data_IF_737694731632
#
_entry.id   IF_737694731632
#
_cell.length_a   1.000
_cell.length_b   1.000
_cell.length_c   1.000
_cell.angle_alpha   90.00
_cell.angle_beta   90.00
_cell.angle_gamma   90.00
#
_symmetry.space_group_name_H-M   'P 1'
#
loop_
_entity.id
_entity.type
_entity.pdbx_description
1 polymer ?
#
# COMPACT_ATOMS: atom_id res chain seq x y z
N UNK A 1 53.10 20.71 -38.71
CA UNK A 1 52.43 20.57 -37.25
C UNK A 1 51.53 21.23 -36.84
N UNK A 2 50.27 21.69 -37.08
CA UNK A 2 49.31 22.73 -36.78
C UNK A 2 48.65 21.84 -35.27
N UNK A 3 49.41 22.93 -34.93
CA UNK A 3 47.97 22.53 -33.22
C UNK A 3 46.83 23.20 -33.32
N UNK A 4 45.85 22.91 -33.76
CA UNK A 4 44.67 23.06 -33.39
C UNK A 4 44.36 23.97 -32.09
N UNK A 5 44.01 25.07 -31.93
CA UNK A 5 43.96 26.14 -30.11
C UNK A 5 42.41 25.35 -29.96
N UNK A 6 42.93 24.21 -28.80
CA UNK A 6 42.05 23.76 -27.99
C UNK A 6 41.43 24.87 -27.27
N UNK A 7 40.57 25.66 -27.13
CA UNK A 7 40.27 26.72 -26.57
C UNK A 7 38.83 27.12 -26.30
N UNK A 8 38.26 26.16 -25.52
CA UNK A 8 36.90 26.56 -25.41
C UNK A 8 36.73 27.76 -25.16
N UNK A 9 35.39 28.44 -26.03
CA UNK A 9 35.65 29.97 -24.84
C UNK A 9 35.01 29.88 -24.19
N UNK A 10 35.42 31.08 -23.42
CA UNK A 10 34.74 31.62 -22.18
C UNK A 10 33.04 31.39 -22.02
N UNK A 11 32.50 31.81 -23.21
CA UNK A 11 31.07 31.73 -23.43
C UNK A 11 30.51 30.29 -23.29
N UNK A 12 31.10 29.21 -24.28
CA UNK A 12 30.05 28.00 -23.89
C UNK A 12 30.63 27.05 -22.44
N UNK A 13 31.94 27.64 -21.74
CA UNK A 13 32.31 27.06 -20.51
C UNK A 13 30.97 27.48 -19.13
N UNK A 14 30.46 29.29 -19.23
CA UNK A 14 28.97 29.81 -19.07
C UNK A 14 28.44 28.64 -19.64
N UNK A 15 27.85 28.70 -20.60
CA UNK A 15 27.01 28.11 -21.56
C UNK A 15 26.57 26.80 -20.61
N UNK A 16 27.52 26.12 -20.94
CA UNK A 16 27.74 24.22 -20.47
C UNK A 16 27.39 24.53 -18.80
N UNK A 17 28.29 25.25 -18.17
CA UNK A 17 28.06 25.73 -16.46
C UNK A 17 26.26 25.96 -16.32
N UNK A 18 25.49 26.93 -17.06
CA UNK A 18 24.16 26.92 -16.59
C UNK A 18 23.52 25.66 -17.17
N UNK A 19 23.68 25.16 -18.23
CA UNK A 19 23.04 23.56 -18.63
C UNK A 19 22.76 22.45 -17.76
N UNK A 20 24.68 22.58 -16.54
CA UNK A 20 24.70 21.65 -16.61
C UNK A 20 24.13 21.66 -14.63
N UNK A 21 23.94 22.88 -14.16
CA UNK A 21 22.96 23.44 -12.81
C UNK A 21 21.45 23.34 -12.97
N UNK A 22 20.71 23.31 -14.41
CA UNK A 22 19.71 23.02 -14.45
C UNK A 22 19.59 21.89 -14.55
N UNK A 23 19.91 21.00 -15.47
CA UNK A 23 19.97 19.29 -15.17
C UNK A 23 20.17 18.96 -14.00
N UNK A 24 20.88 19.24 -13.21
CA UNK A 24 21.38 18.74 -11.83
C UNK A 24 20.37 19.25 -10.66
N UNK A 25 19.40 20.29 -10.64
CA UNK A 25 18.40 20.69 -10.60
C UNK A 25 16.98 20.10 -11.00
N UNK A 26 16.96 19.48 -11.95
CA UNK A 26 16.09 18.26 -12.79
C UNK A 26 16.10 17.20 -12.20
N UNK A 27 17.39 17.04 -12.19
CA UNK A 27 17.65 15.22 -11.80
C UNK A 27 17.37 15.44 -9.93
N UNK A 28 17.83 16.33 -9.00
CA UNK A 28 17.69 16.04 -7.85
C UNK A 28 15.78 16.37 -7.75
N UNK A 29 15.28 17.13 -8.68
CA UNK A 29 13.45 17.13 -7.84
C UNK A 29 13.58 15.69 -8.37
N UNK A 30 13.44 15.04 -9.63
CA UNK A 30 12.79 13.62 -9.87
C UNK A 30 13.40 12.99 -8.67
N UNK A 31 14.69 12.94 -8.62
CA UNK A 31 14.96 11.80 -6.86
C UNK A 31 14.26 12.05 -6.25
N UNK A 32 13.97 12.94 -5.61
CA UNK A 32 12.62 13.24 -4.34
C UNK A 32 11.48 13.21 -4.75
N UNK A 33 10.86 13.07 -5.89
CA UNK A 33 9.51 12.74 -6.55
C UNK A 33 9.81 11.07 -6.09
N UNK A 34 10.54 10.46 -6.54
CA UNK A 34 10.93 9.19 -6.75
C UNK A 34 11.28 8.74 -5.33
N UNK A 35 11.77 8.75 -4.62
CA UNK A 35 11.97 8.27 -3.19
C UNK A 35 10.59 8.35 -2.28
N UNK A 36 10.09 9.49 -2.92
CA UNK A 36 8.60 9.82 -1.87
C UNK A 36 7.32 8.83 -2.54
N UNK A 37 7.80 8.25 -4.09
CA UNK A 37 6.84 7.51 -4.61
C UNK A 37 7.27 5.93 -4.09
N UNK A 38 8.72 5.52 -4.10
CA UNK A 38 9.16 4.17 -3.24
C UNK A 38 8.58 3.85 -2.18
N UNK A 39 8.70 5.22 -1.04
CA UNK A 39 8.08 5.27 0.54
C UNK A 39 6.41 4.65 0.29
N UNK A 40 5.68 5.70 -0.66
CA UNK A 40 4.13 5.18 -0.48
C UNK A 40 4.09 3.57 -1.22
N UNK A 41 4.43 3.23 -2.12
CA UNK A 41 4.64 2.33 -2.81
C UNK A 41 4.79 1.04 -1.74
N UNK A 42 5.90 0.95 -0.53
CA UNK A 42 6.32 0.25 0.27
C UNK A 42 5.26 -0.44 1.23
N UNK A 43 4.99 0.71 1.77
CA UNK A 43 3.72 0.99 2.41
C UNK A 43 2.24 0.26 1.59
N UNK A 44 1.93 0.91 0.79
CA UNK A 44 0.71 -0.15 0.12
C UNK A 44 1.07 -1.46 -0.33
N UNK A 45 2.34 -1.76 -0.35
CA UNK A 45 2.81 -3.54 -0.79
C UNK A 45 2.30 -4.00 0.72
N UNK A 46 2.93 -3.37 1.92
CA UNK A 46 2.57 -4.04 3.20
C UNK A 46 1.46 -3.95 3.47
N UNK A 47 0.34 -3.12 3.29
CA UNK A 47 -0.86 -3.21 3.45
C UNK A 47 -1.56 -4.13 2.97
N UNK A 48 -1.07 -3.85 1.51
CA UNK A 48 -1.51 -5.70 0.77
C UNK A 48 -1.34 -6.69 1.15
N UNK A 49 0.00 -7.12 1.40
CA UNK A 49 0.47 -8.08 2.27
C UNK A 49 -0.71 -8.95 3.16
N UNK A 50 -0.30 -7.84 4.49
CA UNK A 50 -1.21 -8.05 5.71
C UNK A 50 -2.62 -8.36 5.47
N UNK A 51 -3.41 -7.78 4.40
CA UNK A 51 -4.58 -8.01 4.00
C UNK A 51 -5.30 -9.22 3.28
N UNK A 52 -3.65 -9.75 2.62
CA UNK A 52 -3.94 -11.50 2.02
C UNK A 52 -3.75 -12.24 3.01
N UNK A 53 -3.31 -11.82 3.87
CA UNK A 53 -2.49 -12.67 5.15
C UNK A 53 -3.33 -13.31 6.13
N UNK A 54 -4.17 -11.88 6.54
CA UNK A 54 -5.25 -12.04 7.42
C UNK A 54 -6.36 -12.70 6.70
N UNK A 55 -6.79 -11.95 5.12
CA UNK A 55 -7.85 -13.20 4.74
C UNK A 55 -7.24 -14.93 4.59
N UNK A 56 -6.33 -15.18 4.21
CA UNK A 56 -5.65 -16.60 4.41
C UNK A 56 -5.89 -17.22 5.06
N UNK A 57 -5.59 -16.54 6.52
CA UNK A 57 -5.62 -17.10 7.59
C UNK A 57 -7.25 -17.23 8.38
N UNK A 58 -7.92 -16.53 7.76
CA UNK A 58 -9.48 -16.57 7.98
C UNK A 58 -10.34 -17.62 6.98
N UNK A 59 -9.73 -17.85 5.98
CA UNK A 59 -10.17 -19.14 4.97
C UNK A 59 -9.85 -20.40 5.32
N UNK A 60 -8.61 -20.34 6.08
CA UNK A 60 -7.64 -21.52 6.15
C UNK A 60 -8.95 -22.60 7.19
N UNK A 61 -9.44 -21.16 7.88
CA UNK A 61 -10.20 -22.49 9.42
C UNK A 61 -11.53 -22.90 8.64
N UNK A 62 -11.87 -23.12 8.07
CA UNK A 62 -12.48 -24.03 6.80
C UNK A 62 -14.57 -22.55 6.65
N UNK A 63 -14.89 -23.70 5.56
CA UNK A 63 -16.24 -23.10 5.71
C UNK A 63 -17.78 -22.81 6.91
N UNK A 64 -17.25 -24.17 7.72
CA UNK A 64 -18.16 -24.09 9.11
C UNK A 64 -17.73 -22.89 9.90
N UNK A 65 -16.69 -22.55 10.13
CA UNK A 65 -15.94 -21.70 10.94
C UNK A 65 -17.07 -20.12 10.51
N UNK A 66 -16.57 -19.84 9.18
CA UNK A 66 -17.11 -18.45 8.99
C UNK A 66 -18.21 -18.87 8.80
N UNK A 67 -19.18 -19.63 8.80
CA UNK A 67 -20.38 -19.41 8.72
C UNK A 67 -20.62 -19.35 10.42
N UNK A 68 -20.26 -20.19 11.43
CA UNK A 68 -20.74 -19.70 12.96
C UNK A 68 -20.10 -18.09 13.34
N UNK A 69 -19.33 -17.21 12.63
CA UNK A 69 -18.83 -16.30 12.51
C UNK A 69 -19.36 -14.90 11.62
N UNK A 70 -20.37 -15.13 10.96
CA UNK A 70 -21.01 -14.20 10.63
C UNK A 70 -21.02 -13.01 10.86
N UNK A 71 -21.16 -11.74 10.34
CA UNK A 71 -21.21 -10.68 11.29
C UNK A 71 -20.48 -10.18 12.71
N UNK A 72 -19.55 -10.39 12.70
CA UNK A 72 -18.59 -10.76 13.69
C UNK A 72 -17.19 -9.72 12.41
N UNK A 73 -17.35 -8.45 13.44
CA UNK A 73 -16.10 -7.65 13.28
C UNK A 73 -15.09 -8.17 13.74
N UNK A 74 -13.43 -8.55 13.55
CA UNK A 74 -12.70 -8.33 14.57
C UNK A 74 -11.67 -7.38 13.87
N UNK A 75 -10.92 -7.11 15.50
CA UNK A 75 -9.85 -5.94 14.62
C UNK A 75 -8.67 -6.68 15.27
N UNK A 76 -7.10 -6.34 14.60
CA UNK A 76 -6.00 -6.63 14.92
C UNK A 76 -5.03 -5.74 14.77
N UNK A 77 -4.26 -5.07 15.27
CA UNK A 77 -3.21 -4.27 15.14
C UNK A 77 -1.66 -4.97 15.16
N UNK A 78 -0.95 -4.36 13.62
CA UNK A 78 0.19 -5.08 13.27
C UNK A 78 0.81 -3.81 13.23
N UNK A 79 2.67 -4.23 13.75
CA UNK A 79 3.75 -3.19 13.83
C UNK A 79 4.68 -3.50 12.73
N UNK A 80 4.99 -2.94 11.50
CA UNK A 80 5.75 -2.97 10.62
C UNK A 80 7.26 -1.95 11.05
N UNK A 81 7.95 -2.47 11.02
CA UNK A 81 8.99 -1.79 11.38
C UNK A 81 9.92 -1.46 9.89
N UNK A 82 10.51 -0.30 9.73
CA UNK A 82 10.94 0.36 8.24
C UNK A 82 12.03 0.98 9.17
N UNK A 83 12.91 1.10 7.59
CA UNK A 83 14.10 1.88 7.66
C UNK A 83 13.84 2.90 6.94
N UNK A 84 13.69 3.90 8.03
CA UNK A 84 13.31 5.40 6.97
C UNK A 84 14.80 6.30 7.24
N UNK A 85 15.43 6.71 6.16
CA UNK A 85 16.69 7.43 6.01
C UNK A 85 17.50 6.97 7.13
N UNK A 86 17.90 5.30 7.21
CA UNK A 86 18.80 4.75 8.05
C UNK A 86 18.56 4.85 9.36
N UNK A 87 17.68 5.51 9.61
CA UNK A 87 16.70 4.58 11.16
C UNK A 87 15.37 4.04 11.11
N UNK A 88 15.57 3.48 12.06
CA UNK A 88 14.27 2.37 12.44
C UNK A 88 13.36 3.40 12.51
N UNK A 89 12.39 2.90 11.88
CA UNK A 89 10.64 3.62 12.53
C UNK A 89 9.88 2.61 12.33
N UNK A 90 8.75 2.24 13.53
CA UNK A 90 7.63 1.68 13.20
C UNK A 90 6.62 2.24 12.74
N UNK A 91 5.67 1.57 11.40
CA UNK A 91 4.73 2.12 10.76
C UNK A 91 3.39 1.25 11.67
N UNK A 92 2.15 1.32 12.32
CA UNK A 92 1.57 1.21 12.78
C UNK A 92 0.27 1.08 11.93
N UNK A 93 -0.46 -0.58 11.64
CA UNK A 93 -1.32 -0.75 10.37
C UNK A 93 -2.33 -1.46 11.61
N UNK A 94 -3.92 -0.89 11.24
CA UNK A 94 -5.30 -1.36 12.01
C UNK A 94 -5.83 -2.04 10.86
N UNK A 95 -5.74 -3.48 11.03
CA UNK A 95 -6.74 -4.31 10.42
C UNK A 95 -7.64 -4.88 11.05
N UNK A 96 -9.23 -4.54 9.84
CA UNK A 96 -10.73 -4.88 10.70
C UNK A 96 -10.84 -6.26 9.35
N UNK A 97 -11.34 -6.87 9.58
CA UNK A 97 -12.13 -8.57 8.57
C UNK A 97 -13.59 -8.09 9.76
N UNK A 98 -14.86 -8.15 8.34
CA UNK A 98 -15.80 -8.19 8.11
C UNK A 98 -16.44 -9.72 7.42
N UNK A 99 -17.07 -10.10 8.02
CA UNK A 99 -17.40 -12.12 7.23
C UNK A 99 -19.02 -11.67 7.15
N UNK A 100 -19.66 -11.89 6.40
CA UNK A 100 -20.91 -11.71 5.33
C UNK A 100 -21.51 -12.89 4.80
N UNK A 101 -22.28 -13.77 5.14
CA UNK A 101 -22.40 -14.79 4.41
C UNK A 101 -24.27 -14.66 3.99
N UNK A 102 -24.66 -15.27 2.86
CA UNK A 102 -25.64 -14.80 2.21
C UNK A 102 -27.48 -15.81 2.92
N UNK A 103 -27.33 -15.65 4.57
CA UNK A 103 -28.13 -16.68 5.27
C UNK A 103 -28.77 -15.49 5.75
N UNK A 104 -30.19 -15.54 4.54
CA UNK A 104 -31.37 -14.77 4.82
C UNK A 104 -31.29 -12.78 5.15
N UNK A 105 -30.18 -12.60 4.21
CA UNK A 105 -29.67 -11.08 4.26
C UNK A 105 -29.81 -10.53 3.08
N UNK A 106 -30.04 -8.89 2.76
CA UNK A 106 -29.88 -8.00 1.78
C UNK A 106 -29.13 -8.14 0.48
N UNK A 107 -28.12 -9.61 0.99
CA UNK A 107 -27.18 -9.83 -0.13
C UNK A 107 -28.08 -10.81 -0.95
N UNK A 108 -28.91 -11.15 -0.48
CA UNK A 108 -29.71 -12.36 -1.61
C UNK A 108 -30.38 -12.35 -2.77
N UNK A 109 -30.70 -11.28 -3.35
CA UNK A 109 -30.67 -10.97 -4.81
C UNK A 109 -29.70 -10.91 -5.67
N UNK A 110 -28.52 -11.00 -5.69
CA UNK A 110 -27.37 -11.19 -6.34
C UNK A 110 -26.45 -12.52 -6.10
N UNK A 111 -26.59 -13.30 -4.96
CA UNK A 111 -25.41 -14.53 -4.82
C UNK A 111 -26.02 -15.15 -4.70
N UNK A 112 -25.40 -16.87 -4.87
CA UNK A 112 -25.92 -17.96 -4.44
C UNK A 112 -25.85 -17.94 -2.73
N UNK A 113 -27.00 -18.96 -2.02
CA UNK A 113 -26.66 -19.62 -1.06
C UNK A 113 -25.56 -20.51 -0.27
N UNK A 114 -24.76 -20.48 -1.80
CA UNK A 114 -22.89 -21.08 -1.27
C UNK A 114 -22.07 -20.15 -1.60
N UNK A 115 -22.32 -19.03 -0.95
CA UNK A 115 -21.38 -17.79 -1.21
C UNK A 115 -21.18 -16.99 0.54
N UNK A 116 -19.65 -16.84 0.65
CA UNK A 116 -19.52 -16.39 1.42
C UNK A 116 -18.58 -15.13 1.15
N UNK A 117 -18.79 -14.06 1.41
CA UNK A 117 -17.62 -12.76 1.07
C UNK A 117 -17.17 -12.51 2.83
N UNK A 118 -15.80 -12.25 2.30
CA UNK A 118 -14.73 -11.94 3.47
C UNK A 118 -14.08 -10.52 3.09
N UNK A 119 -14.50 -9.47 3.88
CA UNK A 119 -14.31 -8.11 3.73
C UNK A 119 -12.71 -7.93 4.74
N UNK A 120 -11.38 -7.61 4.47
CA UNK A 120 -10.57 -7.30 5.03
C UNK A 120 -10.07 -5.53 5.05
N UNK A 121 -10.01 -4.84 6.02
CA UNK A 121 -9.84 -3.24 5.40
C UNK A 121 -8.58 -3.18 6.74
N UNK A 122 -7.27 -2.70 5.77
CA UNK A 122 -6.29 -2.38 6.33
C UNK A 122 -5.95 -0.46 6.98
N UNK A 123 -6.34 -0.38 7.56
CA UNK A 123 -5.93 1.24 8.00
C UNK A 123 -4.63 1.63 8.52
N UNK A 124 -3.91 2.39 8.09
CA UNK A 124 -3.04 3.26 9.10
C UNK A 124 -2.17 4.77 8.80
N UNK A 125 -1.87 5.27 9.14
CA UNK A 125 -0.97 6.78 9.57
C UNK A 125 -0.02 6.64 8.78
N UNK A 126 -0.08 7.04 7.13
CA UNK A 126 1.50 7.67 6.97
C UNK A 126 2.03 8.67 6.48
N UNK A 127 3.24 9.11 7.03
CA UNK A 127 3.89 10.68 7.39
C UNK A 127 3.61 11.14 5.91
N UNK A 128 3.13 10.66 5.14
CA UNK A 128 3.00 11.85 3.57
C UNK A 128 1.60 12.41 3.63
N UNK A 129 0.96 12.72 4.33
CA UNK A 129 -0.90 12.98 4.20
C UNK A 129 -0.96 13.52 5.43
N UNK A 130 -2.00 14.82 4.97
CA UNK A 130 -2.44 15.60 6.27
C UNK A 130 -2.78 14.86 7.12
N UNK A 131 -2.88 15.31 8.74
CA UNK A 131 -3.18 14.40 9.72
C UNK A 131 -4.52 15.60 10.55
N UNK A 132 -5.86 14.23 9.71
CA UNK A 132 -6.93 15.04 10.36
C UNK A 132 -7.04 14.18 11.83
N UNK A 133 -7.15 14.75 13.04
CA UNK A 133 -7.06 14.30 13.88
C UNK A 133 -7.55 12.97 14.25
N UNK A 134 -6.61 12.27 14.91
CA UNK A 134 -6.92 10.70 15.34
C UNK A 134 -7.39 9.75 14.28
N UNK A 135 -7.46 9.92 12.93
CA UNK A 135 -8.41 9.33 11.76
C UNK A 135 -7.38 8.72 10.92
N UNK A 136 -7.13 7.25 10.80
CA UNK A 136 -6.54 6.40 9.08
C UNK A 136 -6.67 7.71 7.67
N UNK A 137 -5.38 8.48 7.48
CA UNK A 137 -5.04 8.64 6.45
C UNK A 137 -4.97 8.24 5.28
N UNK A 138 -4.97 6.45 5.27
CA UNK A 138 -5.11 5.75 4.05
C UNK A 138 -5.42 4.24 4.50
N UNK A 139 -6.50 4.59 3.23
CA UNK A 139 -6.85 2.57 3.86
C UNK A 139 -6.53 2.24 2.57
N UNK A 140 -6.29 0.33 2.48
CA UNK A 140 -6.76 -0.79 1.26
C UNK A 140 -7.37 -1.45 1.87
N UNK A 141 -8.63 -2.08 0.90
CA UNK A 141 -9.85 -2.83 1.28
C UNK A 141 -9.52 -4.06 0.02
N UNK A 142 -9.21 -5.31 1.02
CA UNK A 142 -9.92 -6.62 0.69
C UNK A 142 -10.78 -7.21 0.05
N UNK A 143 -10.87 -7.44 -0.69
CA UNK A 143 -12.76 -8.50 -0.58
C UNK A 143 -12.22 -9.66 -1.76
N UNK A 144 -12.86 -10.99 -0.33
CA UNK A 144 -12.69 -12.25 -1.33
C UNK A 144 -14.14 -13.22 -0.82
N UNK A 145 -14.28 -14.07 -2.02
CA UNK A 145 -15.49 -14.27 -2.08
C UNK A 145 -14.93 -15.95 -2.11
N UNK A 146 -15.93 -16.34 -1.30
CA UNK A 146 -15.62 -17.51 -1.00
C UNK A 146 -16.98 -18.83 -1.26
N UNK A 147 -16.84 -19.46 -2.55
CA UNK A 147 -17.73 -20.82 -2.55
C UNK A 147 -17.30 -21.93 -1.32
N UNK A 148 -18.39 -22.57 -1.39
CA UNK A 148 -18.63 -23.78 -0.41
C UNK A 148 -18.12 -24.83 -0.69
N UNK A 149 -17.96 -25.45 -2.30
CA UNK A 149 -17.15 -26.66 -2.69
C UNK A 149 -15.57 -26.18 -2.60
N UNK A 150 -15.32 -25.07 -2.68
CA UNK A 150 -13.95 -24.53 -2.86
C UNK A 150 -12.83 -24.63 -1.30
N UNK A 151 -13.36 -25.00 -0.64
CA UNK A 151 -13.07 -24.33 0.55
C UNK A 151 -12.88 -26.01 1.26
N UNK A 152 -13.65 -26.78 1.07
CA UNK A 152 -13.89 -28.83 1.68
C UNK A 152 -12.27 -29.11 1.73
#
# INVERSE_FOLDING_TARGET
MSRRHTGHSLLETIVAAGIFVLVSVALSGVWVMYSKGLAKSAENMAASFLARSVTEGLVANGWDWLLTHQGTTGEEDFVVERLVRGKKADLKYHVTYDIVSNEGGAFSTFFSEDLCRVVVRVKWHSSNGKIDDGDYNNEEVFVSFLYKHGIE
#
